data_IF_441711156960
#
_entry.id   IF_441711156960
#
_cell.length_a   1.000
_cell.length_b   1.000
_cell.length_c   1.000
_cell.angle_alpha   90.00
_cell.angle_beta   90.00
_cell.angle_gamma   90.00
#
_symmetry.space_group_name_H-M   'P 1'
#
loop_
_entity.id
_entity.type
_entity.pdbx_description
1 polymer ?
#
# COMPACT_ATOMS: atom_id res chain seq x y z
N UNK A 1 -29.24 13.78 7.78
CA UNK A 1 -30.36 14.53 6.60
C UNK A 1 -31.39 15.22 7.31
N UNK A 2 -32.00 15.77 7.51
CA UNK A 2 -32.90 16.68 8.17
C UNK A 2 -33.83 17.38 7.39
N UNK A 3 -34.77 16.70 6.86
CA UNK A 3 -35.87 17.96 6.29
C UNK A 3 -37.00 18.65 6.54
N UNK A 4 -37.29 19.56 6.61
CA UNK A 4 -38.03 20.71 7.34
C UNK A 4 -38.53 19.93 8.76
N UNK A 5 -37.39 19.82 9.47
CA UNK A 5 -37.38 19.46 10.85
C UNK A 5 -37.64 18.26 11.41
N UNK A 6 -37.53 17.46 10.22
CA UNK A 6 -37.56 15.85 10.25
C UNK A 6 -36.54 15.34 10.05
N UNK A 7 -35.87 14.19 10.90
CA UNK A 7 -34.64 13.11 10.27
C UNK A 7 -34.83 12.35 9.54
N UNK A 8 -35.10 12.30 8.04
CA UNK A 8 -35.33 11.19 6.69
C UNK A 8 -34.37 10.96 6.58
N UNK A 9 -33.11 10.77 7.35
CA UNK A 9 -31.91 10.08 6.87
C UNK A 9 -30.80 10.20 7.75
N UNK A 10 -30.20 8.61 8.42
CA UNK A 10 -28.71 9.08 9.29
C UNK A 10 -28.02 8.19 8.84
N UNK A 11 -26.68 8.23 8.89
CA UNK A 11 -25.10 7.58 8.96
C UNK A 11 -24.25 7.90 10.00
N UNK A 12 -23.73 6.41 10.20
CA UNK A 12 -22.43 6.46 10.96
C UNK A 12 -21.34 6.21 10.65
N UNK A 13 -20.53 7.19 10.66
CA UNK A 13 -18.71 6.39 10.11
C UNK A 13 -17.99 6.91 10.83
N UNK A 14 -17.04 5.36 11.42
CA UNK A 14 -16.22 5.50 12.31
C UNK A 14 -14.75 5.97 11.79
N UNK A 15 -14.08 7.08 11.65
CA UNK A 15 -12.91 7.49 11.63
C UNK A 15 -11.98 7.64 12.71
N UNK A 16 -10.40 7.55 11.71
CA UNK A 16 -9.47 7.69 12.57
C UNK A 16 -8.94 8.77 12.41
N UNK A 17 -8.28 9.72 13.32
CA UNK A 17 -6.99 11.09 13.16
C UNK A 17 -5.84 10.48 13.27
N UNK A 18 -4.80 10.60 12.21
CA UNK A 18 -3.89 10.65 13.00
C UNK A 18 -2.64 10.81 11.60
N UNK A 19 -1.34 11.35 11.97
CA UNK A 19 -0.35 11.80 10.73
C UNK A 19 0.24 10.10 10.91
N UNK A 20 0.77 10.35 9.48
CA UNK A 20 2.10 9.35 9.08
C UNK A 20 2.89 10.11 8.32
N UNK A 21 4.00 9.39 8.45
CA UNK A 21 5.22 10.06 7.79
C UNK A 21 6.57 9.05 7.60
N UNK A 22 7.03 8.37 6.02
CA UNK A 22 7.54 7.52 6.31
C UNK A 22 8.75 8.10 6.43
N UNK A 23 9.99 8.05 6.91
CA UNK A 23 11.52 8.41 7.15
C UNK A 23 12.18 7.15 6.39
N UNK A 24 12.79 7.60 5.09
CA UNK A 24 13.93 6.64 4.26
C UNK A 24 15.15 7.19 3.95
N UNK A 25 16.22 6.87 3.67
CA UNK A 25 17.27 6.99 3.13
C UNK A 25 17.20 6.30 1.80
N UNK A 26 17.38 7.35 0.84
CA UNK A 26 17.15 7.10 -0.79
C UNK A 26 18.54 6.50 -1.34
N UNK A 27 19.73 6.91 -0.43
CA UNK A 27 21.13 6.33 -1.04
C UNK A 27 21.51 5.47 -0.19
N UNK A 28 22.81 4.57 -0.57
CA UNK A 28 23.08 3.62 0.11
C UNK A 28 24.35 4.18 0.40
N UNK A 29 24.85 5.32 0.18
CA UNK A 29 25.79 5.58 0.49
C UNK A 29 26.14 6.64 1.58
N UNK A 30 24.66 6.79 2.25
CA UNK A 30 24.82 7.57 3.23
C UNK A 30 24.91 6.79 4.80
N UNK A 31 25.75 7.44 5.62
CA UNK A 31 26.28 6.75 7.11
C UNK A 31 25.54 6.24 7.81
N UNK A 32 23.80 6.84 7.94
CA UNK A 32 22.93 6.90 8.37
C UNK A 32 21.40 6.32 7.95
N UNK A 33 21.52 4.66 7.29
CA UNK A 33 20.30 4.20 6.67
C UNK A 33 19.50 4.57 7.57
N UNK A 34 18.13 4.60 6.90
CA UNK A 34 16.72 5.11 7.86
C UNK A 34 15.75 4.44 7.09
N UNK A 35 14.42 3.51 7.78
CA UNK A 35 13.46 3.35 6.91
C UNK A 35 12.73 2.52 7.77
N UNK A 36 11.91 4.09 8.08
CA UNK A 36 11.03 3.98 9.54
C UNK A 36 9.59 4.64 9.18
N UNK A 37 8.72 4.26 10.08
CA UNK A 37 7.14 4.78 10.07
C UNK A 37 7.18 5.84 11.28
N UNK A 38 6.72 6.83 11.44
CA UNK A 38 6.39 7.98 12.25
C UNK A 38 4.69 8.31 12.41
N UNK A 39 4.21 7.41 13.51
CA UNK A 39 2.63 7.76 13.47
C UNK A 39 2.56 8.49 14.30
N UNK A 40 1.71 9.96 14.60
CA UNK A 40 1.65 10.89 15.25
C UNK A 40 3.28 11.26 15.95
N UNK A 41 4.21 11.09 14.78
CA UNK A 41 5.25 11.98 15.16
C UNK A 41 6.16 10.88 16.64
N UNK A 42 5.98 9.62 16.69
CA UNK A 42 6.05 8.48 17.70
C UNK A 42 6.60 7.42 16.49
N UNK A 43 8.14 7.15 16.03
CA UNK A 43 8.95 6.02 15.45
C UNK A 43 8.16 4.54 15.87
N UNK A 44 7.45 3.69 15.24
CA UNK A 44 7.06 2.41 15.24
C UNK A 44 8.08 1.42 15.05
N UNK A 45 8.04 0.73 15.59
CA UNK A 45 8.76 -1.01 15.31
C UNK A 45 7.56 -1.79 14.74
N UNK A 46 7.92 -1.85 13.25
CA UNK A 46 7.06 -2.61 12.34
C UNK A 46 7.29 -4.44 13.17
N UNK A 47 6.46 -4.81 13.25
CA UNK A 47 6.40 -6.34 13.19
C UNK A 47 4.97 -7.10 12.68
N UNK A 48 5.06 -8.26 11.89
CA UNK A 48 4.25 -8.14 11.39
C UNK A 48 4.74 -9.42 9.69
N UNK A 49 3.85 -9.56 8.92
CA UNK A 49 4.42 -9.96 7.79
C UNK A 49 3.34 -9.83 6.44
N UNK A 50 4.16 -10.50 5.20
CA UNK A 50 3.19 -10.03 4.10
C UNK A 50 1.88 -10.85 4.24
N UNK A 51 1.03 -10.05 3.72
CA UNK A 51 -0.59 -10.84 3.45
C UNK A 51 -0.60 -11.45 1.43
N UNK A 52 -0.84 -12.56 1.73
CA UNK A 52 -1.32 -13.19 0.44
C UNK A 52 -2.96 -13.99 0.81
N UNK A 53 -3.45 -13.89 -0.40
CA UNK A 53 -4.83 -14.30 -0.56
C UNK A 53 -4.96 -15.45 -0.03
N UNK A 54 -6.00 -15.73 1.56
CA UNK A 54 -6.15 -16.92 2.14
C UNK A 54 -7.23 -17.85 1.58
N UNK A 55 -7.30 -17.74 0.58
CA UNK A 55 -7.97 -18.99 -0.29
C UNK A 55 -7.94 -18.06 -1.94
N UNK A 56 -7.55 -19.75 -2.70
CA UNK A 56 -7.10 -19.76 -4.10
C UNK A 56 -8.86 -18.81 -5.04
N UNK A 57 -9.84 -18.83 -3.82
CA UNK A 57 -11.22 -18.75 -4.57
C UNK A 57 -11.37 -16.92 -3.23
N UNK A 58 -11.45 -16.44 -4.41
CA UNK A 58 -11.68 -14.88 -3.31
C UNK A 58 -13.59 -14.92 -2.53
N UNK A 59 -14.18 -15.57 -3.54
CA UNK A 59 -15.45 -15.79 -2.98
C UNK A 59 -15.57 -16.24 -1.52
N UNK A 60 -14.13 -16.73 -1.09
CA UNK A 60 -14.21 -18.06 0.44
C UNK A 60 -13.11 -17.19 1.23
N UNK A 61 -12.67 -15.95 0.61
CA UNK A 61 -11.34 -15.84 1.44
C UNK A 61 -11.95 -14.95 2.98
N UNK A 62 -13.49 -14.50 2.73
CA UNK A 62 -13.97 -13.83 3.73
C UNK A 62 -13.93 -13.81 5.60
N UNK A 63 -14.54 -15.22 5.61
CA UNK A 63 -14.16 -15.93 7.09
C UNK A 63 -12.97 -16.38 7.04
N UNK A 64 -11.86 -16.68 6.39
CA UNK A 64 -10.88 -17.10 6.69
C UNK A 64 -9.65 -15.90 6.69
N UNK A 65 -9.88 -14.69 6.24
CA UNK A 65 -9.47 -13.10 6.18
C UNK A 65 -9.91 -12.88 8.30
N UNK A 66 -11.07 -13.25 8.63
CA UNK A 66 -11.07 -12.94 9.84
C UNK A 66 -10.47 -13.53 10.74
N UNK A 67 -10.66 -15.14 10.17
CA UNK A 67 -9.68 -15.72 11.70
C UNK A 67 -7.80 -14.65 11.34
N UNK A 68 -7.42 -15.06 10.40
CA UNK A 68 -6.03 -14.62 10.13
C UNK A 68 -6.22 -13.91 10.55
N UNK A 69 -6.51 -12.56 10.42
CA UNK A 69 -6.54 -11.50 11.28
C UNK A 69 -6.08 -11.64 12.61
N UNK A 70 -7.51 -12.20 12.92
CA UNK A 70 -7.33 -12.64 14.91
C UNK A 70 -5.68 -12.98 15.07
N UNK A 71 -5.46 -13.98 14.51
CA UNK A 71 -4.46 -14.26 14.30
C UNK A 71 -2.71 -13.40 14.65
N UNK A 72 -3.00 -12.68 13.60
CA UNK A 72 -1.87 -11.74 13.77
C UNK A 72 -2.23 -10.59 15.50
N UNK A 73 -3.59 -10.38 15.59
CA UNK A 73 -3.23 -10.03 16.50
C UNK A 73 -3.28 -9.94 17.91
N UNK A 74 -3.14 -11.74 17.96
CA UNK A 74 -2.79 -12.85 19.23
C UNK A 74 -1.23 -12.72 18.70
N UNK A 75 -0.80 -12.68 17.96
CA UNK A 75 0.61 -12.73 17.68
C UNK A 75 1.60 -11.15 17.85
N UNK A 76 0.83 -10.16 18.24
CA UNK A 76 1.04 -9.33 18.44
C UNK A 76 1.77 -8.68 17.23
N UNK A 77 1.38 -8.49 16.22
CA UNK A 77 1.61 -7.90 15.14
C UNK A 77 1.10 -6.53 14.64
N UNK A 78 1.63 -5.66 14.35
CA UNK A 78 1.34 -4.13 14.20
C UNK A 78 1.11 -3.85 12.62
N UNK A 79 1.39 -4.67 12.08
CA UNK A 79 1.80 -4.24 10.24
C UNK A 79 1.23 -5.35 9.83
N UNK A 80 0.58 -5.24 8.00
CA UNK A 80 0.40 -6.24 7.74
C UNK A 80 0.84 -5.62 6.22
N UNK A 81 1.34 -6.31 5.36
CA UNK A 81 1.92 -5.61 3.63
C UNK A 81 0.82 -6.77 3.07
N UNK A 82 -0.53 -5.98 2.40
CA UNK A 82 -0.85 -6.53 1.25
C UNK A 82 -0.23 -6.37 -0.40
N UNK A 83 0.23 -8.01 -0.64
CA UNK A 83 1.23 -8.02 -1.68
C UNK A 83 0.90 -7.94 -2.99
N UNK A 84 1.58 -6.86 -3.41
CA UNK A 84 0.99 -7.17 -5.38
C UNK A 84 0.59 -7.88 -5.92
N UNK A 85 1.22 -9.19 -5.32
CA UNK A 85 0.26 -10.52 -6.48
C UNK A 85 -1.18 -11.07 -5.99
N UNK A 86 -1.37 -10.06 -5.14
CA UNK A 86 -2.63 -11.03 -4.31
C UNK A 86 -4.12 -9.58 -4.92
N UNK A 87 -4.91 -9.32 -4.11
CA UNK A 87 -5.93 -7.94 -4.51
C UNK A 87 -6.04 -7.38 -3.35
N UNK A 88 -6.50 -6.28 -3.66
CA UNK A 88 -7.18 -5.43 -2.78
C UNK A 88 -8.14 -6.01 -2.05
N UNK A 89 -7.73 -6.56 -0.58
CA UNK A 89 -8.98 -6.92 0.35
C UNK A 89 -10.56 -6.26 0.29
N UNK A 90 -11.14 -7.18 0.76
CA UNK A 90 -12.63 -6.29 1.24
C UNK A 90 -12.06 -5.27 2.40
N UNK A 91 -13.55 -4.67 2.52
CA UNK A 91 -13.59 -3.59 3.32
C UNK A 91 -13.43 -3.87 4.67
N UNK A 92 -14.12 -4.84 5.21
CA UNK A 92 -14.14 -5.39 6.16
C UNK A 92 -12.98 -5.99 6.81
N UNK A 93 -11.62 -6.14 5.92
CA UNK A 93 -10.68 -6.28 6.08
C UNK A 93 -9.80 -5.15 6.75
N UNK A 94 -10.18 -4.08 5.90
CA UNK A 94 -9.64 -2.53 6.79
C UNK A 94 -9.98 -2.36 7.86
N UNK A 95 -11.23 -1.96 7.88
CA UNK A 95 -12.59 -1.96 9.20
C UNK A 95 -11.89 -2.89 10.78
N UNK A 96 -11.55 -3.93 10.45
CA UNK A 96 -10.94 -4.95 11.26
C UNK A 96 -9.35 -4.39 11.24
N UNK A 97 -8.79 -3.94 10.28
CA UNK A 97 -7.53 -3.33 11.17
C UNK A 97 -7.43 -2.03 11.31
N UNK A 98 -8.27 -1.61 11.23
CA UNK A 98 -8.85 0.19 11.77
C UNK A 98 -9.14 0.09 13.35
N UNK A 99 -9.96 -0.93 13.68
CA UNK A 99 -10.23 -1.37 14.83
C UNK A 99 -9.27 -1.28 16.10
N UNK A 100 -8.18 -2.68 15.47
CA UNK A 100 -7.79 -3.33 16.26
C UNK A 100 -5.74 -2.23 16.20
N UNK A 101 -5.54 -1.79 15.14
CA UNK A 101 -4.64 -0.82 15.91
C UNK A 101 -3.68 -1.68 14.67
N UNK A 102 -4.04 -2.40 13.21
CA UNK A 102 -3.19 -3.16 13.03
C UNK A 102 -2.72 -2.08 11.34
N UNK A 103 -1.22 -1.49 10.70
CA UNK A 103 -1.14 -0.59 10.15
C UNK A 103 -0.82 -1.77 9.19
N UNK A 104 -1.50 -0.96 7.48
CA UNK A 104 -1.79 -1.47 6.42
C UNK A 104 -0.62 -0.51 5.62
N UNK A 105 0.33 -1.73 4.82
CA UNK A 105 1.35 -1.52 3.89
C UNK A 105 0.21 -1.77 2.26
N UNK A 106 0.12 -1.25 1.62
CA UNK A 106 -0.39 -1.38 0.53
C UNK A 106 -0.22 -1.36 -0.88
N UNK A 107 0.69 -2.27 -1.33
CA UNK A 107 0.72 -2.44 -2.84
C UNK A 107 -0.12 -2.72 -3.98
N UNK A 108 0.26 -1.20 -5.15
CA UNK A 108 -1.15 -1.79 -6.33
C UNK A 108 -0.59 -3.26 -7.05
N UNK A 109 -1.69 -3.84 -7.45
CA UNK A 109 -1.71 -5.08 -7.85
C UNK A 109 -0.79 -5.62 -8.95
N UNK A 110 0.53 -5.06 -9.25
CA UNK A 110 1.74 -5.62 -9.25
C UNK A 110 2.59 -6.46 -9.19
N UNK A 111 3.42 -7.16 -9.52
CA UNK A 111 4.23 -8.00 -9.23
C UNK A 111 5.12 -9.00 -9.65
N UNK A 112 6.58 -9.33 -9.52
CA UNK A 112 7.49 -9.83 -10.02
C UNK A 112 8.02 -9.98 -11.26
N UNK A 113 7.06 -9.26 -12.04
CA UNK A 113 6.89 -9.11 -13.80
C UNK A 113 7.01 -7.69 -14.29
N UNK A 114 7.93 -7.47 -15.48
CA UNK A 114 7.54 -5.70 -15.61
C UNK A 114 6.29 -6.17 -16.31
N UNK A 115 5.48 -4.57 -16.41
CA UNK A 115 4.43 -4.27 -17.10
C UNK A 115 4.81 -3.67 -18.14
N UNK A 116 3.63 -4.44 -19.12
CA UNK A 116 3.63 -2.99 -20.49
C UNK A 116 3.59 -1.75 -20.22
N UNK A 117 4.14 -0.85 -20.98
CA UNK A 117 4.14 0.69 -20.50
C UNK A 117 3.48 1.18 -22.06
N UNK A 118 2.54 0.10 -22.82
CA UNK A 118 1.70 0.78 -23.81
C UNK A 118 0.50 1.59 -23.25
N UNK A 119 -0.03 2.28 -23.80
CA UNK A 119 -1.13 3.72 -23.96
C UNK A 119 -2.56 2.86 -22.97
N UNK A 120 -2.76 1.79 -23.52
CA UNK A 120 -3.84 0.77 -23.05
C UNK A 120 -3.79 0.55 -21.23
N UNK A 121 -2.69 -0.23 -21.08
CA UNK A 121 -2.22 -0.79 -20.13
C UNK A 121 -2.00 -0.09 -19.06
N UNK A 122 -1.04 1.56 -19.45
CA UNK A 122 -1.13 2.47 -18.43
C UNK A 122 -2.37 3.28 -18.07
N UNK A 123 -2.89 3.22 -19.05
CA UNK A 123 -4.46 3.72 -18.63
C UNK A 123 -5.12 2.83 -17.76
N UNK A 124 -5.50 1.50 -17.83
CA UNK A 124 -5.92 0.61 -17.50
C UNK A 124 -5.25 0.87 -15.54
N UNK A 125 -4.38 0.35 -15.59
CA UNK A 125 -3.44 0.70 -14.18
C UNK A 125 -3.49 2.19 -13.73
N UNK A 126 -3.74 3.04 -14.14
CA UNK A 126 -3.96 4.14 -13.20
C UNK A 126 -6.01 4.62 -12.81
N UNK A 127 -6.66 3.93 -14.32
CA UNK A 127 -8.01 3.95 -13.15
C UNK A 127 -8.14 2.83 -12.57
N UNK A 128 -7.35 1.41 -12.40
CA UNK A 128 -7.51 0.87 -11.21
C UNK A 128 -7.39 1.30 -10.07
N UNK A 129 -5.77 1.65 -10.23
CA UNK A 129 -5.02 2.83 -9.17
C UNK A 129 -5.88 3.98 -8.27
N UNK A 130 -6.78 4.96 -9.18
CA UNK A 130 -7.76 6.05 -8.93
C UNK A 130 -8.87 4.86 -7.95
N UNK A 131 -9.35 4.06 -8.65
CA UNK A 131 -10.60 3.51 -7.82
C UNK A 131 -10.34 2.73 -6.34
N UNK A 132 -9.17 2.39 -6.25
CA UNK A 132 -8.45 1.64 -5.50
C UNK A 132 -8.58 2.59 -4.49
N UNK A 133 -7.68 3.91 -4.83
CA UNK A 133 -7.24 4.50 -3.62
C UNK A 133 -8.31 5.88 -2.64
N UNK A 134 -9.40 5.74 -4.29
CA UNK A 134 -10.59 6.62 -3.44
C UNK A 134 -11.50 5.33 -2.32
N UNK A 135 -11.70 4.39 -2.99
CA UNK A 135 -12.14 3.28 -2.07
C UNK A 135 -11.66 3.02 -0.59
N UNK A 136 -10.06 3.21 -0.54
CA UNK A 136 -9.44 2.81 0.63
C UNK A 136 -8.77 4.14 1.13
N UNK A 137 -8.58 5.29 0.90
CA UNK A 137 -7.88 6.69 1.56
C UNK A 137 -8.98 7.03 2.76
N UNK A 138 -10.15 6.31 3.40
CA UNK A 138 -10.83 6.70 4.60
C UNK A 138 -10.28 5.78 5.78
N UNK A 139 -9.71 4.54 5.44
CA UNK A 139 -8.70 3.98 6.37
C UNK A 139 -7.72 4.47 6.99
N UNK A 140 -7.74 4.43 8.71
CA UNK A 140 -6.60 5.23 9.38
C UNK A 140 -5.57 4.12 9.41
N UNK A 141 -5.97 2.73 9.18
CA UNK A 141 -4.57 1.91 9.31
C UNK A 141 -4.09 1.63 7.60
N UNK A 142 -4.24 2.06 7.00
CA UNK A 142 -3.58 2.22 5.60
C UNK A 142 -2.11 3.60 6.01
N UNK A 143 -1.38 3.10 6.20
CA UNK A 143 -0.31 4.15 6.07
C UNK A 143 0.83 4.33 4.77
N UNK A 144 0.94 3.39 3.89
CA UNK A 144 1.55 3.34 2.92
C UNK A 144 0.95 3.01 2.02
N UNK A 145 1.23 3.79 0.31
CA UNK A 145 0.81 3.23 -0.75
C UNK A 145 2.32 2.68 -1.71
N UNK A 146 2.58 1.54 -2.00
CA UNK A 146 3.42 1.08 -2.80
C UNK A 146 3.49 0.49 -4.05
N UNK A 147 4.42 0.59 -5.38
CA UNK A 147 4.01 0.67 -6.48
C UNK A 147 3.97 -0.92 -7.24
N UNK A 148 4.57 -1.36 -6.64
CA UNK A 148 4.55 -2.71 -6.76
C UNK A 148 5.50 -3.98 -5.92
N UNK A 149 5.24 -5.33 -6.24
CA UNK A 149 6.68 -6.36 -5.47
C UNK A 149 7.37 -6.22 -6.47
N UNK A 150 8.79 -6.32 -6.25
CA UNK A 150 10.20 -6.53 -6.93
C UNK A 150 9.86 -6.30 -8.58
N UNK A 151 9.39 -5.11 -8.99
CA UNK A 151 9.72 -4.94 -10.23
C UNK A 151 11.04 -4.56 -10.78
N UNK A 152 11.40 -3.53 -9.65
CA UNK A 152 12.61 -2.57 -9.68
C UNK A 152 13.60 -3.93 -9.76
N UNK A 153 13.78 -5.10 -9.01
CA UNK A 153 14.43 -5.77 -8.52
C UNK A 153 14.80 -7.09 -9.56
N UNK A 154 13.54 -7.44 -10.90
CA UNK A 154 13.28 -7.77 -11.90
C UNK A 154 14.10 -6.94 -13.15
N UNK A 155 13.84 -6.16 -13.09
CA UNK A 155 14.50 -5.17 -13.98
C UNK A 155 16.09 -5.29 -14.10
N UNK A 156 16.40 -4.72 -12.65
CA UNK A 156 17.95 -4.56 -12.22
C UNK A 156 18.66 -6.03 -12.64
N UNK A 157 18.06 -7.23 -12.53
CA UNK A 157 18.32 -8.42 -12.68
C UNK A 157 18.30 -8.78 -14.57
N UNK A 158 17.71 -7.76 -14.58
CA UNK A 158 17.32 -8.33 -16.76
C UNK A 158 18.73 -7.17 -16.99
N UNK A 159 18.76 -6.21 -16.44
CA UNK A 159 19.82 -5.43 -17.13
C UNK A 159 19.16 -4.20 -16.95
N UNK A 160 17.89 -3.74 -16.70
CA UNK A 160 16.93 -2.69 -17.56
C UNK A 160 17.24 -2.04 -16.43
N UNK A 161 17.20 -0.54 -16.39
CA UNK A 161 17.18 0.49 -15.20
C UNK A 161 15.41 0.64 -14.72
N UNK A 162 15.61 0.31 -13.39
CA UNK A 162 14.12 0.44 -12.66
C UNK A 162 13.93 1.64 -12.83
N UNK A 163 14.39 2.82 -13.20
CA UNK A 163 13.98 3.98 -13.54
C UNK A 163 13.08 4.93 -14.61
N UNK A 164 13.13 3.57 -15.25
CA UNK A 164 12.64 3.65 -16.80
C UNK A 164 10.78 3.36 -16.81
N UNK A 165 10.71 2.77 -15.44
CA UNK A 165 9.07 2.49 -15.33
C UNK A 165 8.22 3.59 -14.90
N UNK A 166 7.47 4.68 -15.70
CA UNK A 166 6.59 5.57 -15.40
C UNK A 166 5.62 5.07 -14.93
N UNK A 167 4.84 4.13 -14.36
CA UNK A 167 3.69 3.84 -13.86
C UNK A 167 4.27 4.02 -12.16
N UNK A 168 4.87 3.24 -12.01
CA UNK A 168 5.61 3.52 -10.33
C UNK A 168 6.13 4.76 -10.05
N UNK A 169 6.63 5.57 -11.23
CA UNK A 169 7.87 6.55 -10.83
C UNK A 169 6.78 8.02 -11.09
N UNK A 170 5.88 7.94 -11.91
CA UNK A 170 4.72 8.92 -12.37
C UNK A 170 3.53 8.80 -12.23
N UNK A 171 2.88 7.97 -12.37
CA UNK A 171 1.79 7.73 -12.88
C UNK A 171 0.91 7.65 -11.35
N UNK A 172 1.56 6.37 -10.84
CA UNK A 172 0.62 6.06 -9.08
C UNK A 172 1.17 6.76 -8.24
N UNK A 173 2.46 7.50 -8.31
CA UNK A 173 2.73 8.90 -7.62
C UNK A 173 1.42 10.18 -7.68
N UNK A 174 1.30 10.58 -8.55
CA UNK A 174 -0.12 11.63 -8.94
C UNK A 174 -0.87 10.76 -8.75
N UNK A 175 -1.47 9.66 -9.10
CA UNK A 175 -2.67 9.09 -8.63
C UNK A 175 -3.30 8.69 -6.81
N UNK A 176 -2.01 8.67 -6.01
CA UNK A 176 -1.88 8.79 -5.16
C UNK A 176 -2.10 10.39 -4.31
N UNK A 177 -1.22 11.33 -4.95
CA UNK A 177 -0.76 12.47 -4.67
C UNK A 177 -2.26 13.41 -4.79
N UNK A 178 -2.98 13.18 -5.70
CA UNK A 178 -4.15 13.74 -6.33
C UNK A 178 -5.56 13.15 -5.11
N UNK A 179 -6.18 12.44 -4.77
CA UNK A 179 -6.32 11.79 -4.22
C UNK A 179 -6.52 11.03 -2.84
N UNK A 180 -5.31 11.30 -2.28
CA UNK A 180 -4.72 10.65 -0.90
C UNK A 180 -3.42 11.21 -0.52
N UNK A 181 -3.50 12.52 -0.67
CA UNK A 181 -2.09 13.31 -0.84
C UNK A 181 -1.38 13.09 0.64
N UNK A 182 -2.06 13.07 2.14
CA UNK A 182 -1.72 12.71 3.11
C UNK A 182 -0.27 11.60 3.72
N UNK A 183 -1.23 10.51 2.32
CA UNK A 183 -0.23 9.23 2.95
C UNK A 183 0.98 9.21 2.03
N UNK A 184 2.70 8.45 2.63
CA UNK A 184 3.44 8.12 1.72
C UNK A 184 3.60 7.35 0.84
N UNK A 185 4.38 7.63 -0.11
CA UNK A 185 4.38 6.50 -1.56
C UNK A 185 5.87 6.15 -1.12
N UNK A 186 5.56 4.67 -1.54
CA UNK A 186 6.90 3.69 -1.73
C UNK A 186 6.89 3.29 -3.38
N UNK A 187 8.33 3.89 -3.95
CA UNK A 187 8.02 3.49 -6.01
C UNK A 187 7.62 1.91 -6.10
N UNK A 188 8.54 1.33 -5.23
CA UNK A 188 8.53 -0.37 -5.67
C UNK A 188 9.35 -1.02 -3.93
N UNK A 189 8.78 -2.41 -4.00
CA UNK A 189 9.93 -3.05 -2.74
C UNK A 189 9.90 -4.21 -3.25
N UNK A 190 11.60 -4.50 -3.51
CA UNK A 190 12.58 -3.52 -2.90
C UNK A 190 12.88 -2.24 -4.11
N UNK A 191 12.95 -1.02 -3.42
CA UNK A 191 13.02 0.24 -4.41
C UNK A 191 14.53 -0.04 -4.75
N UNK A 192 15.04 0.55 -6.08
CA UNK A 192 16.18 0.16 -6.55
C UNK A 192 16.70 1.77 -7.13
N UNK A 193 17.34 2.37 -6.38
CA UNK A 193 17.51 3.81 -7.09
C UNK A 193 18.95 3.60 -8.00
N UNK A 194 18.48 4.53 -9.45
CA UNK A 194 19.48 4.70 -10.51
C UNK A 194 21.15 4.70 -9.70
N UNK A 195 21.44 5.10 -8.77
CA UNK A 195 22.53 4.90 -8.24
C UNK A 195 23.24 3.55 -7.49
N UNK A 196 22.49 2.78 -7.32
CA UNK A 196 22.71 1.32 -6.80
C UNK A 196 22.73 0.17 -8.25
N UNK A 197 21.50 0.67 -8.95
CA UNK A 197 21.95 -0.02 -10.18
C UNK A 197 22.74 -0.18 -10.85
N UNK A 198 23.59 1.20 -10.86
CA UNK A 198 25.05 0.99 -11.64
C UNK A 198 26.38 -0.12 -10.96
N UNK A 199 25.58 -0.53 -9.56
CA UNK A 199 26.57 -1.81 -8.92
C UNK A 199 26.07 -2.99 -9.20
N UNK A 200 24.65 -2.99 -9.87
CA UNK A 200 23.59 -4.35 -10.04
C UNK A 200 24.27 -5.53 -11.23
N UNK A 201 25.70 -4.92 -12.10
CA UNK A 201 26.44 -5.16 -13.18
C UNK A 201 27.17 -5.98 -12.66
#
# INVERSE_FOLDING_TARGET
>A
LVVDGEVKDFGKTAMGIRTVKLERTKSMTAENHCFRFLINGVPIMCRGSNWVPTDAYQSRAGARNAEVLRMFSEAHCNIVRIWGGGVYETDDFYDYCDRNGIMVWQDFCMACFPVSMDSDTVQSIKQEAESAVKRLRSHPSLILWSGDNEIDETNANCGVRPGINIITREILPQVVAMNDWGRPYLESSPYIADEIFAEYK
#
